data_IF_265322392357
#
_entry.id   IF_265322392357
#
_cell.length_a   1.000
_cell.length_b   1.000
_cell.length_c   1.000
_cell.angle_alpha   90.00
_cell.angle_beta   90.00
_cell.angle_gamma   90.00
#
_symmetry.space_group_name_H-M   'P 1'
#
loop_
_entity.id
_entity.type
_entity.pdbx_description
1 polymer ?
#
# COMPACT_ATOMS: atom_id res chain seq x y z
N UNK A 1 46.32 -12.89 -2.58
CA UNK A 1 46.19 -12.07 -3.59
C UNK A 1 47.44 -11.83 -4.12
N UNK A 2 48.01 -11.62 -5.39
CA UNK A 2 49.21 -10.33 -5.54
C UNK A 2 48.89 -9.44 -5.39
N UNK A 3 49.50 -8.26 -5.59
CA UNK A 3 48.99 -6.84 -5.83
C UNK A 3 48.84 -6.98 -7.20
N UNK A 4 49.36 -7.81 -8.17
CA UNK A 4 48.95 -7.61 -9.87
C UNK A 4 47.19 -7.80 -9.98
N UNK A 5 46.88 -8.97 -9.30
CA UNK A 5 45.75 -9.35 -9.74
C UNK A 5 44.56 -9.03 -8.73
N UNK A 6 44.86 -8.17 -7.75
CA UNK A 6 43.91 -6.98 -7.11
C UNK A 6 43.79 -6.13 -7.75
N UNK A 7 45.04 -5.30 -8.01
CA UNK A 7 44.84 -4.02 -9.29
C UNK A 7 43.66 -4.99 -10.29
N UNK A 8 44.20 -5.72 -10.73
CA UNK A 8 43.29 -6.13 -11.80
C UNK A 8 42.05 -6.56 -11.51
N UNK A 9 41.28 -7.02 -10.75
CA UNK A 9 40.00 -7.11 -9.92
C UNK A 9 39.78 -5.45 -9.72
N UNK A 10 40.24 -4.92 -9.11
CA UNK A 10 39.56 -3.60 -8.77
C UNK A 10 39.53 -3.01 -10.36
N UNK A 11 40.29 -2.84 -11.42
CA UNK A 11 40.02 -2.35 -12.57
C UNK A 11 39.02 -2.72 -13.16
N UNK A 12 38.09 -4.16 -12.94
CA UNK A 12 37.26 -4.98 -13.56
C UNK A 12 35.86 -4.36 -12.59
N UNK A 13 36.28 -4.00 -11.55
CA UNK A 13 34.90 -3.49 -10.89
C UNK A 13 34.62 -1.61 -11.09
N UNK A 14 35.61 -1.43 -11.32
CA UNK A 14 35.55 0.27 -12.11
C UNK A 14 34.76 0.35 -13.24
N UNK A 15 35.25 -0.67 -14.29
CA UNK A 15 34.29 -0.83 -15.86
C UNK A 15 32.72 -1.47 -15.33
N UNK A 16 32.94 -2.40 -13.90
CA UNK A 16 31.58 -2.48 -14.48
C UNK A 16 30.58 -1.49 -13.42
N UNK A 17 31.40 -0.95 -12.82
CA UNK A 17 30.65 0.55 -11.97
C UNK A 17 30.45 1.55 -12.89
N UNK A 18 31.15 1.72 -14.11
CA UNK A 18 30.61 2.76 -15.22
C UNK A 18 29.69 2.08 -15.86
N UNK A 19 29.41 0.80 -16.24
CA UNK A 19 28.56 0.22 -16.89
C UNK A 19 27.29 0.55 -16.09
N UNK A 20 27.04 -0.08 -14.88
CA UNK A 20 26.18 0.31 -13.85
C UNK A 20 24.94 1.36 -13.81
N UNK A 21 26.41 2.55 -13.90
CA UNK A 21 25.76 4.18 -14.31
C UNK A 21 25.48 4.41 -15.15
N UNK A 22 26.00 3.92 -16.38
CA UNK A 22 25.43 4.26 -17.11
C UNK A 22 23.77 3.51 -18.18
N UNK A 23 23.45 2.24 -17.12
CA UNK A 23 22.14 1.93 -17.09
C UNK A 23 21.34 2.35 -16.08
N UNK A 24 22.10 2.77 -14.96
CA UNK A 24 21.15 3.16 -14.22
C UNK A 24 20.39 5.17 -14.98
N UNK A 25 21.86 5.70 -15.48
CA UNK A 25 21.24 7.03 -16.18
C UNK A 25 20.47 6.77 -17.09
N UNK A 26 20.59 5.75 -18.40
CA UNK A 26 19.50 5.47 -19.22
C UNK A 26 17.99 5.14 -18.64
N UNK A 27 17.85 4.49 -17.05
CA UNK A 27 16.82 4.31 -16.79
C UNK A 27 15.91 5.43 -16.12
N UNK A 28 16.97 6.66 -15.20
CA UNK A 28 17.24 8.24 -14.93
C UNK A 28 16.20 8.75 -16.20
N UNK A 29 16.28 8.71 -17.24
CA UNK A 29 16.42 9.71 -18.60
C UNK A 29 14.87 8.98 -19.30
N UNK A 30 14.88 7.96 -19.41
CA UNK A 30 14.12 7.12 -20.11
C UNK A 30 12.51 7.28 -19.41
N UNK A 31 12.52 7.13 -18.02
CA UNK A 31 11.57 7.57 -17.13
C UNK A 31 10.15 8.36 -18.07
N UNK A 32 8.80 8.08 -18.33
CA UNK A 32 8.36 9.03 -19.18
C UNK A 32 7.20 9.45 -18.41
N UNK A 33 7.11 9.64 -16.84
CA UNK A 33 6.98 10.95 -16.02
C UNK A 33 5.72 9.92 -15.49
N UNK A 34 5.36 11.16 -14.47
CA UNK A 34 4.24 10.22 -13.48
C UNK A 34 3.11 9.99 -14.04
N UNK A 35 2.63 10.84 -15.38
CA UNK A 35 1.51 10.87 -16.11
C UNK A 35 0.93 9.86 -16.92
N UNK A 36 1.87 8.72 -17.57
CA UNK A 36 2.49 7.96 -18.50
C UNK A 36 2.45 6.57 -17.28
N UNK A 37 2.38 6.61 -16.06
CA UNK A 37 1.64 5.35 -14.94
C UNK A 37 0.95 5.05 -15.04
N UNK A 38 0.46 3.74 -15.62
CA UNK A 38 -1.18 2.36 -15.67
C UNK A 38 -0.81 1.32 -14.58
N UNK A 39 -1.71 0.53 -14.84
CA UNK A 39 -1.67 -1.02 -14.29
C UNK A 39 -0.78 -1.45 -15.03
N UNK A 40 0.22 -1.86 -15.80
CA UNK A 40 1.03 -2.76 -16.52
C UNK A 40 2.32 -1.73 -15.63
N UNK A 41 2.00 -0.94 -15.37
CA UNK A 41 3.81 -0.29 -14.95
C UNK A 41 4.42 -0.48 -13.83
N UNK A 42 5.89 -1.28 -14.43
CA UNK A 42 7.02 -2.10 -13.67
C UNK A 42 8.40 -1.37 -13.62
N UNK A 43 9.61 -1.72 -12.91
CA UNK A 43 10.21 -1.08 -12.97
C UNK A 43 11.24 -2.30 -13.71
N UNK A 44 10.68 -3.58 -13.80
CA UNK A 44 11.75 -4.62 -14.41
C UNK A 44 11.53 -4.49 -15.90
N UNK A 45 12.89 -4.41 -16.55
CA UNK A 45 12.64 -4.27 -17.96
C UNK A 45 13.17 -5.83 -18.43
N UNK A 46 13.47 -6.84 -17.73
CA UNK A 46 14.09 -7.87 -17.98
C UNK A 46 12.81 -9.18 -17.43
N UNK A 47 12.10 -9.21 -18.89
CA UNK A 47 11.03 -10.61 -18.94
C UNK A 47 12.35 -11.47 -20.06
N UNK A 48 12.14 -13.23 -20.01
CA UNK A 48 12.66 -13.81 -20.93
C UNK A 48 12.60 -14.29 -21.53
N UNK A 49 11.52 -13.32 -22.63
CA UNK A 49 10.46 -13.45 -23.95
C UNK A 49 10.90 -12.26 -24.62
N UNK A 50 11.58 -11.64 -24.35
CA UNK A 50 11.60 -10.05 -25.10
C UNK A 50 13.15 -10.12 -25.48
N UNK A 51 13.01 -9.53 -26.23
CA UNK A 51 14.43 -9.56 -27.03
C UNK A 51 15.77 -8.86 -26.56
N UNK A 52 15.23 -8.23 -25.74
CA UNK A 52 16.55 -7.27 -25.19
C UNK A 52 16.76 -7.50 -23.82
N UNK A 53 16.19 -8.82 -23.40
CA UNK A 53 16.95 -10.23 -22.23
C UNK A 53 17.54 -10.93 -23.09
N UNK A 54 17.39 -11.27 -24.15
CA UNK A 54 18.57 -12.40 -24.51
C UNK A 54 20.10 -11.86 -25.16
N UNK A 55 19.91 -10.58 -25.70
CA UNK A 55 20.77 -9.45 -25.82
C UNK A 55 21.34 -9.18 -24.81
N UNK A 56 20.91 -8.79 -23.91
CA UNK A 56 21.62 -8.64 -21.97
C UNK A 56 22.18 -10.00 -21.97
N UNK A 57 21.91 -11.12 -22.28
CA UNK A 57 22.94 -12.36 -21.68
C UNK A 57 23.92 -12.52 -22.66
N UNK A 58 23.48 -12.32 -23.96
CA UNK A 58 25.01 -12.27 -24.75
C UNK A 58 26.08 -11.45 -24.30
N UNK A 59 25.70 -10.09 -24.13
CA UNK A 59 26.81 -8.86 -23.60
C UNK A 59 27.49 -9.60 -22.78
N UNK A 60 26.47 -9.72 -21.65
CA UNK A 60 27.06 -10.02 -20.12
C UNK A 60 28.15 -11.32 -20.47
N UNK A 61 27.80 -12.39 -21.15
CA UNK A 61 28.53 -13.02 -21.76
C UNK A 61 29.80 -12.87 -22.00
N UNK A 62 29.51 -12.41 -23.17
CA UNK A 62 31.22 -11.63 -23.78
C UNK A 62 31.48 -11.01 -23.03
N UNK A 63 31.43 -10.25 -22.22
CA UNK A 63 32.14 -9.59 -21.10
C UNK A 63 32.93 -10.34 -20.28
N UNK A 64 32.18 -11.51 -19.74
CA UNK A 64 32.56 -12.33 -19.07
C UNK A 64 33.36 -13.74 -19.73
N UNK A 65 33.78 -13.70 -20.96
CA UNK A 65 34.39 -14.45 -21.67
C UNK A 65 36.03 -13.47 -21.87
N UNK A 66 35.47 -12.38 -22.42
CA UNK A 66 36.72 -11.78 -21.92
C UNK A 66 37.18 -10.97 -21.10
N UNK A 67 37.08 -11.08 -19.99
CA UNK A 67 36.98 -11.00 -18.67
C UNK A 67 38.62 -12.41 -18.49
N UNK A 68 37.78 -13.21 -18.47
CA UNK A 68 38.27 -15.08 -18.02
C UNK A 68 39.63 -14.46 -19.13
N UNK A 69 39.29 -14.27 -19.89
CA UNK A 69 40.78 -14.19 -20.92
C UNK A 69 42.02 -13.61 -20.70
N UNK A 70 41.94 -12.75 -20.32
CA UNK A 70 42.37 -11.80 -19.77
C UNK A 70 42.94 -12.18 -18.12
N UNK A 71 42.63 -12.51 -17.65
CA UNK A 71 42.73 -13.33 -16.38
C UNK A 71 43.08 -14.19 -15.99
N UNK A 72 43.36 -15.08 -17.10
CA UNK A 72 43.92 -16.36 -17.39
C UNK A 72 45.47 -16.03 -17.98
N UNK A 73 45.13 -14.97 -18.81
CA UNK A 73 46.57 -14.50 -19.71
C UNK A 73 47.58 -13.96 -18.81
N UNK A 74 46.96 -13.34 -17.72
CA UNK A 74 47.76 -12.09 -16.95
C UNK A 74 47.86 -12.79 -15.73
N UNK A 75 47.53 -13.58 -15.16
CA UNK A 75 47.41 -13.59 -13.69
C UNK A 75 47.14 -15.18 -13.95
N UNK A 76 47.70 -16.33 -14.60
CA UNK A 76 47.58 -17.82 -14.28
C UNK A 76 49.18 -18.41 -13.97
N UNK A 77 48.85 -19.32 -13.01
CA UNK A 77 50.28 -20.40 -12.87
C UNK A 77 51.01 -19.42 -11.74
N UNK A 78 50.28 -18.63 -10.73
CA UNK A 78 50.78 -18.02 -9.61
C UNK A 78 50.33 -19.11 -8.25
N UNK A 79 50.31 -20.65 -8.48
CA UNK A 79 49.71 -21.26 -7.50
C UNK A 79 49.69 -21.13 -6.04
N UNK A 80 48.41 -20.24 -6.32
CA UNK A 80 47.57 -20.14 -5.04
C UNK A 80 46.81 -21.11 -4.52
N UNK A 81 47.32 -20.74 -3.14
CA UNK A 81 47.29 -22.29 -1.83
C UNK A 81 45.98 -21.37 -0.79
N UNK A 82 45.09 -22.31 -0.75
CA UNK A 82 44.16 -22.04 0.88
C UNK A 82 43.28 -20.62 0.38
N UNK A 83 43.30 -19.56 1.25
CA UNK A 83 42.96 -18.49 1.42
C UNK A 83 42.75 -17.70 0.43
N UNK A 84 44.02 -17.43 0.09
CA UNK A 84 44.30 -16.48 -1.47
C UNK A 84 43.54 -16.99 -2.86
N UNK A 85 42.89 -18.80 -2.92
CA UNK A 85 42.12 -19.00 -3.53
C UNK A 85 40.20 -19.09 -3.36
N UNK A 86 40.64 -18.78 -2.20
CA UNK A 86 38.78 -18.19 -1.96
C UNK A 86 38.85 -16.91 -1.95
N UNK A 87 39.88 -15.97 -2.27
CA UNK A 87 39.52 -13.96 -2.18
C UNK A 87 38.79 -14.57 -3.97
N UNK A 88 39.74 -15.22 -4.16
CA UNK A 88 39.60 -15.19 -6.16
C UNK A 88 38.40 -15.73 -6.22
N UNK A 89 37.91 -16.84 -5.70
CA UNK A 89 36.40 -17.04 -5.76
C UNK A 89 35.59 -15.99 -5.44
N UNK A 90 35.67 -15.44 -3.88
CA UNK A 90 34.90 -14.66 -4.03
C UNK A 90 34.77 -13.23 -4.69
N UNK A 91 35.96 -12.86 -5.63
CA UNK A 91 35.64 -11.48 -6.82
C UNK A 91 35.23 -12.33 -8.20
N UNK A 92 35.37 -12.99 -7.98
CA UNK A 92 35.18 -14.15 -9.17
C UNK A 92 33.28 -13.92 -9.49
N UNK A 93 32.61 -14.10 -7.88
CA UNK A 93 31.38 -14.38 -7.73
C UNK A 93 30.83 -12.85 -7.87
N UNK A 94 31.63 -11.79 -7.23
CA UNK A 94 31.58 -10.26 -7.48
C UNK A 94 30.95 -10.01 -8.59
N UNK A 95 32.26 -10.52 -9.22
CA UNK A 95 31.93 -10.53 -11.47
C UNK A 95 30.95 -10.74 -11.92
N UNK A 96 30.78 -11.94 -11.49
CA UNK A 96 29.70 -12.33 -12.19
C UNK A 96 28.31 -11.67 -12.00
N UNK A 97 27.99 -11.57 -10.54
CA UNK A 97 27.30 -10.70 -10.03
C UNK A 97 26.84 -9.36 -10.66
N UNK A 98 27.57 -8.83 -10.15
CA UNK A 98 27.59 -7.36 -10.99
C UNK A 98 27.54 -7.50 -12.91
N UNK A 99 27.83 -8.43 -13.16
CA UNK A 99 27.77 -8.51 -15.14
C UNK A 99 26.39 -8.91 -14.94
N UNK A 100 26.10 -9.75 -14.04
CA UNK A 100 24.79 -9.86 -14.40
C UNK A 100 23.67 -9.07 -14.14
N UNK A 101 23.61 -8.32 -13.41
CA UNK A 101 22.88 -7.20 -12.35
C UNK A 101 22.82 -5.90 -13.08
N UNK A 102 23.32 -5.22 -13.86
CA UNK A 102 23.54 -3.85 -14.33
C UNK A 102 21.94 -3.50 -14.89
N UNK A 103 21.12 -4.45 -15.25
CA UNK A 103 19.45 -4.17 -15.78
C UNK A 103 19.04 -3.68 -14.45
N UNK A 104 19.35 -4.54 -13.22
CA UNK A 104 18.55 -3.79 -11.94
C UNK A 104 19.06 -2.61 -12.02
N UNK A 105 20.33 -1.87 -12.34
CA UNK A 105 20.62 -0.24 -11.88
C UNK A 105 19.70 0.36 -13.09
N UNK A 106 19.23 -0.05 -14.08
CA UNK A 106 18.22 0.48 -15.15
C UNK A 106 17.38 0.69 -14.17
N UNK A 107 16.68 -0.37 -13.74
CA UNK A 107 14.81 -0.14 -12.42
C UNK A 107 15.02 0.75 -11.45
N UNK A 108 16.29 0.84 -10.68
CA UNK A 108 16.90 1.84 -9.81
C UNK A 108 16.43 3.28 -10.32
N UNK A 109 17.47 3.13 -11.56
CA UNK A 109 17.79 4.60 -12.47
C UNK A 109 15.99 5.28 -12.59
N UNK A 110 15.15 4.39 -12.56
CA UNK A 110 13.51 4.74 -12.97
C UNK A 110 12.68 5.08 -11.78
N UNK A 111 13.40 4.36 -10.24
CA UNK A 111 12.62 4.16 -9.11
C UNK A 111 13.00 5.75 -8.59
N UNK A 112 14.35 5.79 -8.67
CA UNK A 112 14.68 7.49 -8.80
C UNK A 112 15.07 8.29 -8.95
N UNK A 113 14.74 8.24 -10.70
CA UNK A 113 13.32 9.54 -11.23
C UNK A 113 12.01 9.70 -10.58
N UNK A 114 10.82 8.50 -9.88
CA UNK A 114 9.88 8.58 -9.86
C UNK A 114 10.04 9.70 -8.37
N UNK A 115 11.37 8.96 -8.05
CA UNK A 115 11.08 9.55 -6.37
C UNK A 115 11.48 10.88 -6.61
N UNK A 116 12.30 11.66 -7.51
CA UNK A 116 12.64 13.11 -8.04
C UNK A 116 11.07 13.37 -8.38
N UNK A 117 10.13 13.17 -9.25
CA UNK A 117 9.14 13.95 -9.82
C UNK A 117 8.00 13.39 -8.46
N UNK A 118 8.09 12.63 -7.45
CA UNK A 118 7.00 12.62 -6.58
C UNK A 118 7.81 11.98 -5.39
N UNK A 119 7.75 12.95 -4.12
CA UNK A 119 8.94 12.24 -3.07
C UNK A 119 7.43 11.85 -2.44
N UNK A 120 8.27 10.89 -1.27
CA UNK A 120 7.21 10.03 -0.60
C UNK A 120 6.64 10.81 0.24
N UNK A 121 6.98 12.04 0.76
CA UNK A 121 6.32 12.98 1.89
C UNK A 121 5.07 13.66 0.61
N UNK A 122 4.90 14.13 -0.46
CA UNK A 122 4.12 14.75 -1.16
C UNK A 122 2.90 13.28 -1.85
N UNK A 123 3.52 12.38 -2.06
CA UNK A 123 2.30 11.06 -2.40
C UNK A 123 1.77 10.99 -0.87
N UNK A 124 2.14 11.21 0.10
CA UNK A 124 1.16 10.76 1.63
C UNK A 124 0.74 11.79 2.10
N UNK A 125 1.04 13.28 1.23
CA UNK A 125 -0.08 14.29 1.57
C UNK A 125 -1.39 14.30 0.46
N UNK A 126 -0.90 13.86 -0.82
CA UNK A 126 -2.29 13.59 -1.94
C UNK A 126 -3.05 12.50 -1.34
N UNK A 127 -2.23 11.21 -0.38
CA UNK A 127 -3.07 10.34 0.22
C UNK A 127 -4.01 11.07 1.16
N UNK A 128 -3.57 11.60 2.10
CA UNK A 128 -4.19 12.32 3.30
C UNK A 128 -5.16 13.14 2.97
N UNK A 129 -5.03 14.00 1.79
CA UNK A 129 -6.37 14.92 0.93
C UNK A 129 -7.21 13.92 0.59
N UNK A 130 -6.95 12.96 -0.43
CA UNK A 130 -8.05 12.50 -0.44
C UNK A 130 -8.73 11.53 0.20
N UNK A 131 -8.29 11.26 1.30
CA UNK A 131 -8.86 10.63 2.89
C UNK A 131 -9.68 11.17 3.31
N UNK A 132 -9.44 12.57 3.60
CA UNK A 132 -9.85 13.47 3.69
C UNK A 132 -11.36 13.67 3.16
N UNK A 133 -11.42 14.14 1.44
CA UNK A 133 -12.41 13.95 0.71
C UNK A 133 -13.05 12.81 0.47
N UNK A 134 -12.53 11.71 0.82
CA UNK A 134 -13.26 10.55 0.51
C UNK A 134 -14.40 10.14 0.07
N UNK A 135 -15.29 10.58 0.83
CA UNK A 135 -17.10 10.63 0.45
C UNK A 135 -17.44 11.67 -0.18
N UNK A 136 -16.87 12.70 -0.68
CA UNK A 136 -16.83 13.92 -1.95
C UNK A 136 -16.37 13.36 -3.10
N UNK A 137 -15.75 12.29 -3.17
CA UNK A 137 -15.67 11.39 -4.37
C UNK A 137 -16.15 11.16 -4.83
N UNK A 138 -17.55 10.07 -4.71
CA UNK A 138 -18.73 9.59 -5.49
C UNK A 138 -19.69 9.79 -5.91
N UNK A 139 -19.99 10.21 -6.95
CA UNK A 139 -20.90 10.72 -7.83
C UNK A 139 -22.46 10.49 -7.92
N UNK A 140 -23.20 9.07 -7.45
CA UNK A 140 -24.41 9.13 -7.36
C UNK A 140 -24.53 8.00 -5.91
N UNK A 141 -25.18 8.62 -5.31
CA UNK A 141 -25.48 7.87 -4.19
C UNK A 141 -27.07 8.16 -3.79
N UNK A 142 -27.86 7.27 -3.58
CA UNK A 142 -29.15 7.06 -2.91
C UNK A 142 -29.37 7.58 -1.42
N UNK A 143 -28.43 8.45 -1.07
CA UNK A 143 -28.28 8.89 -0.02
C UNK A 143 -29.46 9.97 0.42
N UNK A 144 -29.53 10.14 1.47
CA UNK A 144 -30.30 11.73 2.06
C UNK A 144 -28.61 12.63 2.12
N UNK A 145 -28.70 13.75 2.51
CA UNK A 145 -28.02 14.51 2.59
C UNK A 145 -27.41 14.83 3.99
N UNK A 146 -28.13 14.49 5.06
CA UNK A 146 -28.55 14.09 6.66
C UNK A 146 -27.08 13.50 6.91
N UNK A 147 -27.12 11.77 5.84
CA UNK A 147 -26.32 10.53 6.30
C UNK A 147 -24.97 11.12 6.07
N UNK A 148 -24.59 11.70 4.42
CA UNK A 148 -23.46 12.75 4.58
C UNK A 148 -22.66 13.63 5.39
N UNK A 149 -23.98 14.34 5.33
CA UNK A 149 -23.31 15.89 5.99
C UNK A 149 -23.75 15.88 7.66
N UNK A 150 -24.24 14.72 8.33
CA UNK A 150 -24.25 15.11 9.85
C UNK A 150 -23.04 14.73 10.74
N UNK A 151 -22.94 16.27 11.61
CA UNK A 151 -21.69 16.15 12.46
C UNK A 151 -21.68 14.72 13.33
N UNK A 152 -22.57 14.64 13.94
CA UNK A 152 -22.87 13.36 14.45
C UNK A 152 -22.27 11.63 14.23
N UNK A 153 -22.56 12.07 12.54
CA UNK A 153 -21.73 10.59 11.86
C UNK A 153 -20.58 11.54 11.32
N UNK A 154 -19.87 12.29 11.60
CA UNK A 154 -18.75 12.35 11.06
C UNK A 154 -18.05 12.61 12.45
N UNK A 155 -18.50 12.88 13.40
CA UNK A 155 -17.62 13.36 14.45
C UNK A 155 -17.36 11.88 15.60
N UNK A 156 -18.75 10.84 15.29
CA UNK A 156 -18.49 9.64 15.81
C UNK A 156 -17.58 8.50 14.67
N UNK A 157 -16.03 8.54 13.98
CA UNK A 157 -15.81 7.57 12.98
C UNK A 157 -15.81 6.41 13.86
N UNK A 158 -16.06 6.38 15.22
CA UNK A 158 -15.93 4.82 15.89
C UNK A 158 -17.18 3.73 15.59
N UNK A 159 -16.84 2.97 14.96
CA UNK A 159 -17.94 1.88 14.35
C UNK A 159 -19.09 2.05 15.44
N UNK A 160 -20.25 2.47 14.74
CA UNK A 160 -21.24 1.78 15.38
C UNK A 160 -21.15 0.44 15.35
N UNK A 161 -20.16 -0.10 16.90
CA UNK A 161 -19.64 -1.25 16.80
C UNK A 161 -20.64 -2.61 16.40
N UNK A 162 -20.36 -3.44 15.62
CA UNK A 162 -21.20 -4.06 15.20
C UNK A 162 -20.45 -5.59 15.28
N UNK A 163 -21.36 -6.45 15.94
CA UNK A 163 -20.96 -7.84 15.90
C UNK A 163 -21.53 -8.69 14.94
N UNK A 164 -20.63 -9.39 13.92
CA UNK A 164 -21.12 -10.86 13.29
C UNK A 164 -21.39 -11.50 14.62
N UNK A 165 -22.46 -12.25 14.47
CA UNK A 165 -23.16 -14.01 14.85
C UNK A 165 -23.51 -14.98 13.22
N UNK A 166 -22.40 -15.58 13.62
CA UNK A 166 -23.09 -16.94 12.61
C UNK A 166 -23.88 -17.95 13.15
N UNK A 167 -24.87 -17.63 13.53
CA UNK A 167 -25.99 -19.29 13.36
C UNK A 167 -25.97 -20.60 12.17
N UNK A 168 -25.75 -21.44 12.75
CA UNK A 168 -26.21 -22.63 12.23
C UNK A 168 -27.85 -22.81 12.26
N UNK A 169 -28.67 -22.48 11.11
CA UNK A 169 -30.40 -23.01 11.11
C UNK A 169 -30.95 -24.38 11.14
N UNK A 170 -29.49 -25.26 10.21
CA UNK A 170 -29.42 -26.50 10.00
C UNK A 170 -28.26 -27.01 9.87
N UNK A 171 -28.53 -28.41 10.66
CA UNK A 171 -27.22 -28.78 11.02
C UNK A 171 -27.62 -30.26 10.31
N UNK A 172 -26.34 -30.63 9.63
CA UNK A 172 -26.32 -31.98 8.55
C UNK A 172 -24.99 -31.40 7.96
N UNK A 173 -24.72 -32.36 6.83
CA UNK A 173 -23.63 -32.68 5.74
C UNK A 173 -22.74 -31.25 5.05
N UNK A 174 -24.12 -30.56 4.80
CA UNK A 174 -24.11 -29.01 4.49
C UNK A 174 -24.58 -28.03 5.38
N UNK A 175 -24.02 -27.33 6.33
CA UNK A 175 -25.00 -26.87 7.00
C UNK A 175 -24.93 -25.34 6.44
N UNK A 176 -26.49 -25.04 6.53
CA UNK A 176 -27.25 -23.60 6.15
C UNK A 176 -26.47 -22.60 7.40
N UNK A 177 -26.01 -21.68 7.48
CA UNK A 177 -25.51 -20.27 8.26
C UNK A 177 -26.05 -19.03 7.88
N UNK A 178 -27.11 -18.50 8.93
CA UNK A 178 -27.41 -17.39 8.54
C UNK A 178 -26.32 -16.12 9.05
N UNK A 179 -26.11 -15.55 8.68
CA UNK A 179 -25.16 -13.99 9.16
C UNK A 179 -25.96 -13.20 9.80
N UNK A 180 -26.02 -13.07 11.03
CA UNK A 180 -26.62 -11.59 11.81
C UNK A 180 -26.07 -10.70 12.55
N UNK A 181 -26.50 -9.30 12.13
CA UNK A 181 -25.32 -8.85 12.88
C UNK A 181 -26.11 -7.73 13.96
N UNK A 182 -25.54 -7.67 15.20
CA UNK A 182 -26.00 -6.41 16.06
C UNK A 182 -25.21 -5.41 16.31
N UNK A 183 -25.96 -4.12 16.60
CA UNK A 183 -25.20 -3.41 17.31
C UNK A 183 -24.84 -3.28 18.88
N UNK A 184 -23.96 -2.71 19.27
CA UNK A 184 -22.75 -2.63 20.67
C UNK A 184 -23.24 -1.82 21.28
N UNK A 185 -23.59 -1.34 22.42
CA UNK A 185 -24.19 -0.51 23.18
C UNK A 185 -24.07 -0.64 24.34
N UNK A 186 -23.59 0.73 25.30
CA UNK A 186 -22.90 0.63 26.55
C UNK A 186 -24.08 1.16 27.83
N UNK A 187 -24.06 0.15 28.65
CA UNK A 187 -25.02 1.35 29.73
C UNK A 187 -23.73 1.56 30.77
N UNK A 188 -23.90 2.69 31.43
CA UNK A 188 -23.09 3.32 32.45
C UNK A 188 -24.20 3.86 33.94
N UNK A 189 -24.18 2.73 35.15
CA UNK A 189 -24.82 3.32 36.21
C UNK A 189 -24.02 3.12 37.29
N UNK A 190 -24.69 3.24 38.06
CA UNK A 190 -24.23 3.00 39.52
C UNK A 190 -24.06 1.60 40.03
N UNK A 191 -22.90 0.59 40.30
CA UNK A 191 -23.07 -0.08 40.87
C UNK A 191 -24.25 -0.62 41.72
N UNK A 192 -24.18 0.18 42.68
CA UNK A 192 -25.45 -0.05 43.78
C UNK A 192 -26.93 0.07 42.87
N UNK A 193 -26.69 0.63 42.01
CA UNK A 193 -28.27 0.67 41.63
C UNK A 193 -28.40 -0.48 40.57
N UNK A 194 -27.49 -0.48 39.33
CA UNK A 194 -27.33 -1.91 38.55
C UNK A 194 -27.78 -3.60 39.43
N UNK A 195 -27.02 -3.53 40.03
CA UNK A 195 -27.12 -4.84 41.64
C UNK A 195 -28.43 -5.09 41.97
N UNK A 196 -28.91 -4.10 42.22
CA UNK A 196 -30.31 -3.68 42.55
C UNK A 196 -32.09 -3.73 41.69
N UNK A 197 -31.34 -3.80 40.44
CA UNK A 197 -32.07 -3.41 39.33
C UNK A 197 -32.73 -4.92 39.10
N UNK A 198 -34.09 -6.14 39.18
CA UNK A 198 -33.80 -7.15 38.94
C UNK A 198 -35.17 -7.37 37.58
N UNK A 199 -36.02 -6.12 37.43
CA UNK A 199 -37.24 -6.53 36.66
C UNK A 199 -37.13 -5.69 35.46
N UNK A 200 -38.39 -6.40 34.64
CA UNK A 200 -38.19 -5.23 33.30
C UNK A 200 -38.45 -4.29 33.45
N UNK A 201 -39.64 -3.99 34.48
CA UNK A 201 -40.49 -2.73 34.51
C UNK A 201 -39.44 -1.56 35.34
N UNK A 202 -37.86 -2.13 35.64
CA UNK A 202 -37.02 -0.77 36.57
C UNK A 202 -36.51 0.25 35.24
N UNK A 203 -36.44 1.07 35.52
CA UNK A 203 -36.32 2.41 34.46
C UNK A 203 -35.20 2.15 33.90
N UNK A 204 -34.02 1.58 33.96
CA UNK A 204 -33.21 1.26 33.11
C UNK A 204 -33.39 -0.10 31.85
N UNK A 205 -34.05 -0.81 32.51
CA UNK A 205 -34.16 -1.84 31.27
C UNK A 205 -35.56 -1.88 30.58
N UNK A 206 -36.50 -0.96 31.38
CA UNK A 206 -37.28 -0.50 30.17
C UNK A 206 -37.13 0.50 29.11
N UNK A 207 -35.65 0.84 29.27
CA UNK A 207 -35.24 1.66 28.07
C UNK A 207 -35.00 0.78 27.31
N UNK A 208 -33.88 -0.23 27.72
CA UNK A 208 -33.98 -1.52 26.72
C UNK A 208 -34.22 -2.48 26.15
N UNK A 209 -35.67 -2.69 26.79
CA UNK A 209 -36.51 -3.75 26.16
C UNK A 209 -36.73 -4.78 26.25
N UNK A 210 -35.49 -5.01 27.23
CA UNK A 210 -35.34 -6.33 27.42
C UNK A 210 -34.61 -6.68 28.97
N UNK A 211 -35.33 -7.73 29.61
CA UNK A 211 -35.03 -8.31 30.94
C UNK A 211 -33.13 -8.14 31.73
N UNK A 212 -32.72 -8.43 32.84
CA UNK A 212 -31.65 -8.70 33.21
C UNK A 212 -30.44 -9.89 32.53
N UNK A 213 -31.69 -10.69 32.56
CA UNK A 213 -30.95 -12.41 32.06
C UNK A 213 -30.52 -12.11 30.48
N UNK A 214 -31.43 -11.94 29.50
CA UNK A 214 -31.35 -11.47 28.56
C UNK A 214 -30.03 -10.63 27.98
N UNK A 215 -29.93 -9.46 28.81
CA UNK A 215 -28.66 -8.63 28.85
C UNK A 215 -27.60 -9.34 29.65
N UNK A 216 -27.51 -10.08 30.65
CA UNK A 216 -26.12 -10.99 30.79
C UNK A 216 -25.35 -12.29 29.45
N UNK A 217 -26.69 -12.63 28.96
CA UNK A 217 -26.20 -13.08 27.39
C UNK A 217 -25.94 -12.48 26.65
N UNK A 218 -25.93 -10.80 26.39
CA UNK A 218 -25.69 -10.34 25.80
C UNK A 218 -24.66 -9.00 26.19
N UNK A 219 -23.88 -9.95 26.91
CA UNK A 219 -22.34 -8.73 27.18
C UNK A 219 -21.59 -9.04 26.82
N UNK A 220 -20.74 -8.25 26.25
CA UNK A 220 -19.11 -8.24 25.91
C UNK A 220 -18.40 -7.87 26.79
N UNK A 221 -18.44 -6.95 27.02
CA UNK A 221 -17.41 -6.61 28.75
C UNK A 221 -18.37 -6.00 29.64
N UNK A 222 -17.71 -5.95 31.05
CA UNK A 222 -17.83 -5.17 32.03
C UNK A 222 -16.77 -4.98 32.98
N UNK A 223 -16.80 -3.74 33.01
CA UNK A 223 -16.18 -2.77 34.44
C UNK A 223 -16.46 -2.10 34.91
N UNK A 224 -15.87 -2.43 36.15
CA UNK A 224 -16.34 -1.41 37.52
C UNK A 224 -15.32 -0.16 37.56
N UNK A 225 -15.87 0.93 37.39
CA UNK A 225 -14.89 2.65 37.83
C UNK A 225 -15.75 3.05 38.57
N UNK A 226 -14.96 2.39 40.18
CA UNK A 226 -14.85 3.69 41.10
C UNK A 226 -16.59 2.75 41.90
N UNK A 227 -17.96 3.31 41.97
CA UNK A 227 -19.31 3.31 41.91
C UNK A 227 -20.08 3.21 41.18
N UNK A 228 -19.61 2.67 39.94
CA UNK A 228 -20.00 2.86 38.43
C UNK A 228 -19.27 1.98 38.04
N UNK A 229 -20.61 1.14 37.22
CA UNK A 229 -20.41 0.09 36.79
C UNK A 229 -20.74 0.18 34.49
N UNK A 230 -19.80 0.25 34.36
CA UNK A 230 -20.05 0.34 32.69
C UNK A 230 -20.09 -1.37 32.24
N UNK A 231 -21.20 -1.62 31.34
CA UNK A 231 -21.71 -2.64 30.55
C UNK A 231 -21.71 -2.44 29.09
N UNK A 232 -20.62 -2.90 28.02
CA UNK A 232 -20.67 -3.57 26.90
C UNK A 232 -21.84 -4.23 26.25
N UNK A 233 -22.53 -4.32 25.78
CA UNK A 233 -23.36 -5.67 24.81
C UNK A 233 -23.80 -5.79 24.00
N UNK A 234 -24.59 -6.37 23.42
CA UNK A 234 -24.72 -7.09 21.71
C UNK A 234 -26.45 -6.33 22.17
N UNK A 235 -26.36 -5.02 20.87
CA UNK A 235 -27.87 -4.58 21.26
C UNK A 235 -29.00 -5.20 20.39
N UNK A 236 -29.62 -4.12 19.23
CA UNK A 236 -30.20 -4.37 18.10
C UNK A 236 -29.97 -5.53 17.46
N UNK A 237 -30.50 -6.25 16.49
CA UNK A 237 -30.08 -7.05 15.38
C UNK A 237 -30.31 -5.82 14.18
N UNK A 238 -29.64 -5.49 13.91
CA UNK A 238 -29.08 -4.66 12.48
C UNK A 238 -28.90 -5.26 11.09
N UNK A 239 -29.32 -4.35 9.86
CA UNK A 239 -28.54 -5.72 8.35
C UNK A 239 -27.81 -4.26 8.05
N UNK A 240 -26.21 -4.45 8.13
CA UNK A 240 -25.58 -3.43 7.26
C UNK A 240 -25.21 -3.43 5.89
N UNK A 241 -26.09 -4.66 5.23
CA UNK A 241 -26.14 -5.09 3.65
C UNK A 241 -27.39 -4.52 3.16
N UNK A 242 -28.36 -4.18 4.09
CA UNK A 242 -29.70 -3.81 3.46
C UNK A 242 -30.20 -2.25 4.33
N UNK A 243 -29.22 -1.35 5.08
CA UNK A 243 -29.24 -0.46 6.06
C UNK A 243 -28.60 0.66 5.23
N UNK A 244 -29.10 1.04 4.63
CA UNK A 244 -28.45 2.70 3.60
C UNK A 244 -27.78 3.64 4.85
N UNK A 245 -27.99 3.26 5.67
CA UNK A 245 -27.60 3.87 6.82
C UNK A 245 -25.69 3.53 7.61
N UNK A 246 -25.97 2.16 7.16
CA UNK A 246 -24.45 1.73 7.73
C UNK A 246 -23.46 1.35 6.35
N UNK A 247 -23.71 1.53 5.16
CA UNK A 247 -23.16 1.69 3.96
C UNK A 247 -22.08 2.63 4.13
N UNK A 248 -23.07 4.04 4.29
CA UNK A 248 -22.13 5.43 4.76
C UNK A 248 -21.39 5.42 6.15
N UNK A 249 -21.72 4.68 7.03
CA UNK A 249 -20.44 4.76 7.59
C UNK A 249 -19.40 3.85 7.45
N UNK A 250 -19.65 2.73 6.79
CA UNK A 250 -18.41 1.78 6.15
C UNK A 250 -17.65 2.31 4.94
N UNK A 251 -18.07 3.61 4.26
CA UNK A 251 -17.92 4.24 3.78
C UNK A 251 -16.47 5.78 4.17
N UNK A 252 -17.32 6.28 4.90
CA UNK A 252 -17.22 7.41 5.56
C UNK A 252 -15.66 7.10 6.38
N UNK A 253 -15.89 5.53 6.78
CA UNK A 253 -14.50 4.71 8.03
C UNK A 253 -13.52 4.56 6.89
N UNK A 254 -13.90 3.99 5.57
CA UNK A 254 -12.69 4.00 4.66
C UNK A 254 -11.89 5.02 4.05
N UNK A 255 -10.51 4.66 4.49
CA UNK A 255 -9.45 5.35 3.79
C UNK A 255 -9.23 4.98 2.31
N UNK A 256 -9.12 6.44 1.22
CA UNK A 256 -9.58 5.81 -0.18
C UNK A 256 -8.12 5.44 -0.25
N UNK A 257 -6.61 5.53 0.70
CA UNK A 257 -5.85 4.32 0.33
C UNK A 257 -4.95 5.17 1.74
N UNK A 258 -4.36 3.87 2.50
CA UNK A 258 -3.64 4.02 3.40
C UNK A 258 -2.63 4.94 3.16
N UNK A 259 -1.93 5.90 4.24
CA UNK A 259 -0.58 6.33 4.33
C UNK A 259 0.61 5.54 4.95
N UNK A 260 1.61 5.73 4.33
CA UNK A 260 2.93 5.14 5.40
C UNK A 260 3.10 5.68 6.55
N UNK A 261 3.59 4.58 7.77
CA UNK A 261 4.30 5.20 8.81
C UNK A 261 3.13 5.37 10.22
N UNK A 262 1.66 5.81 10.24
CA UNK A 262 0.40 6.05 10.60
C UNK A 262 -0.40 4.60 10.51
N UNK A 263 -0.74 4.46 12.13
CA UNK A 263 -1.61 2.99 12.02
C UNK A 263 -3.04 3.36 11.60
N UNK A 264 -4.34 2.73 10.77
CA UNK A 264 -5.19 2.68 10.08
C UNK A 264 -6.00 3.56 10.78
N UNK A 265 -6.41 3.20 11.65
CA UNK A 265 -7.21 4.26 12.79
C UNK A 265 -6.95 5.32 13.00
N UNK A 266 -5.68 5.50 13.72
CA UNK A 266 -5.38 7.14 13.44
C UNK A 266 -5.85 7.84 12.41
N UNK A 267 -5.41 7.57 10.85
CA UNK A 267 -5.69 7.96 9.69
C UNK A 267 -7.08 7.96 9.58
N UNK A 268 -8.17 6.82 9.54
CA UNK A 268 -9.75 7.07 9.75
C UNK A 268 -10.17 8.56 10.52
N UNK A 269 -9.46 8.38 11.83
CA UNK A 269 -9.73 8.93 13.06
C UNK A 269 -9.42 10.35 12.33
N UNK A 270 -8.63 11.18 12.32
CA UNK A 270 -7.73 12.47 11.34
C UNK A 270 -8.59 12.38 10.66
N UNK A 271 -8.84 11.78 9.34
CA UNK A 271 -9.51 11.88 8.28
C UNK A 271 -10.84 13.07 8.60
N UNK A 272 -11.52 11.87 9.70
CA UNK A 272 -13.15 12.23 9.85
C UNK A 272 -12.78 14.04 10.56
N UNK A 273 -11.91 14.15 11.41
CA UNK A 273 -11.77 15.59 12.56
C UNK A 273 -11.74 16.19 11.64
N UNK A 274 -10.32 16.12 9.95
CA UNK A 274 -10.25 17.21 9.25
C UNK A 274 -11.28 17.09 8.36
N UNK A 275 -12.15 16.60 8.05
CA UNK A 275 -13.02 16.76 7.10
C UNK A 275 -14.25 17.59 8.04
N UNK A 276 -14.38 17.20 9.22
CA UNK A 276 -15.23 17.85 10.06
C UNK A 276 -14.88 19.14 9.99
N UNK A 277 -13.63 19.70 10.31
CA UNK A 277 -13.39 21.02 10.75
C UNK A 277 -13.82 21.89 9.33
N UNK A 278 -13.39 20.88 8.33
CA UNK A 278 -13.32 21.52 7.27
C UNK A 278 -14.84 22.34 6.35
N UNK A 279 -15.84 21.05 7.12
CA UNK A 279 -17.21 20.98 6.71
C UNK A 279 -18.02 22.61 7.73
N UNK A 280 -17.66 22.28 8.84
CA UNK A 280 -18.14 23.15 9.98
C UNK A 280 -17.72 24.06 11.01
N UNK A 281 -16.34 24.59 10.21
CA UNK A 281 -15.57 25.11 11.30
C UNK A 281 -14.40 26.01 10.31
N UNK A 282 -14.54 25.77 9.16
CA UNK A 282 -13.78 26.32 8.37
C UNK A 282 -14.60 27.42 7.47
N UNK A 283 -13.75 28.44 7.22
CA UNK A 283 -14.90 29.23 5.87
C UNK A 283 -14.82 28.60 4.64
N UNK A 284 -15.87 28.66 3.78
CA UNK A 284 -16.44 28.45 2.34
C UNK A 284 -15.36 28.05 1.50
N UNK A 285 -14.39 29.23 1.59
CA UNK A 285 -12.96 29.65 0.75
C UNK A 285 -12.41 28.36 1.15
N UNK A 286 -12.00 27.78 2.36
CA UNK A 286 -11.09 26.48 2.71
C UNK A 286 -11.31 25.54 1.86
N UNK A 287 -12.95 24.99 1.88
CA UNK A 287 -13.56 23.88 0.95
C UNK A 287 -12.98 24.05 -0.03
N UNK A 288 -13.09 25.02 -1.05
CA UNK A 288 -13.36 25.95 -2.19
C UNK A 288 -11.36 25.19 -2.86
N UNK A 289 -11.00 25.81 -2.15
CA UNK A 289 -8.98 25.37 -1.79
C UNK A 289 -8.74 24.33 -1.91
N UNK A 290 -9.78 23.46 -0.96
CA UNK A 290 -9.30 21.88 -0.85
C UNK A 290 -10.05 21.03 -2.13
N UNK A 291 -10.79 21.17 -2.60
CA UNK A 291 -10.94 21.11 -3.90
C UNK A 291 -10.17 21.55 -5.49
N UNK A 292 -10.09 22.32 -5.25
CA UNK A 292 -8.60 23.12 -6.24
C UNK A 292 -7.75 22.11 -6.15
N UNK A 293 -7.53 21.74 -4.93
CA UNK A 293 -5.95 21.02 -4.41
C UNK A 293 -6.47 19.60 -5.11
N UNK A 294 -7.47 18.82 -5.34
CA UNK A 294 -7.96 17.84 -5.67
C UNK A 294 -7.88 18.03 -7.00
N UNK A 295 -8.01 19.00 -7.80
CA UNK A 295 -8.27 19.17 -8.89
C UNK A 295 -6.79 19.25 -10.16
N UNK A 296 -6.12 19.72 -8.67
CA UNK A 296 -4.69 19.70 -9.22
C UNK A 296 -3.80 18.06 -8.94
N UNK A 297 -4.37 17.42 -8.28
CA UNK A 297 -3.98 15.81 -8.08
C UNK A 297 -4.57 15.28 -9.53
N UNK A 298 -5.61 15.22 -9.19
CA UNK A 298 -6.47 14.54 -10.67
C UNK A 298 -5.69 14.87 -11.83
N UNK A 299 -5.16 16.55 -11.97
CA UNK A 299 -4.37 16.50 -13.43
C UNK A 299 -3.10 16.08 -13.31
N UNK A 300 -2.39 16.13 -12.09
CA UNK A 300 -0.93 15.41 -11.53
C UNK A 300 -0.89 14.16 -12.27
N UNK A 301 -1.73 13.23 -11.79
CA UNK A 301 -1.84 12.06 -12.24
C UNK A 301 -2.87 12.03 -13.70
N UNK A 302 -2.77 12.56 -14.32
CA UNK A 302 -3.83 12.26 -15.82
C UNK A 302 -5.19 11.81 -15.42
N UNK A 303 -5.74 12.17 -14.64
CA UNK A 303 -6.72 11.53 -14.46
C UNK A 303 -8.37 12.51 -15.54
N UNK A 304 -8.84 11.76 -16.07
CA UNK A 304 -9.97 12.60 -16.84
C UNK A 304 -10.86 13.22 -15.76
N UNK A 305 -11.15 14.60 -15.84
CA UNK A 305 -11.95 15.41 -14.73
C UNK A 305 -12.70 16.48 -15.31
N UNK A 306 -13.70 16.55 -14.78
CA UNK A 306 -14.67 18.15 -15.08
C UNK A 306 -15.12 18.30 -14.45
N UNK A 307 -14.70 18.18 -13.17
CA UNK A 307 -14.78 19.26 -11.51
C UNK A 307 -14.63 20.63 -11.58
N UNK A 308 -15.50 21.41 -11.15
CA UNK A 308 -14.97 22.94 -10.90
C UNK A 308 -15.36 23.14 -9.30
N UNK A 309 -13.97 23.12 -8.89
CA UNK A 309 -13.82 23.60 -7.52
C UNK A 309 -15.19 24.58 -6.32
N UNK A 310 -15.63 25.53 -7.46
CA UNK A 310 -16.52 26.65 -6.67
C UNK A 310 -17.79 25.96 -6.72
N UNK A 311 -18.32 25.07 -7.89
CA UNK A 311 -19.94 24.69 -7.88
C UNK A 311 -19.50 22.98 -7.03
N UNK A 312 -18.52 22.44 -7.07
CA UNK A 312 -18.35 21.34 -5.80
C UNK A 312 -18.61 21.88 -4.28
N UNK A 313 -18.13 23.05 -4.10
CA UNK A 313 -18.33 23.48 -2.92
C UNK A 313 -19.74 23.88 -2.21
N UNK A 314 -20.35 24.46 -3.89
CA UNK A 314 -21.62 25.01 -3.46
C UNK A 314 -22.58 23.86 -3.19
N UNK A 315 -22.05 23.04 -4.36
CA UNK A 315 -23.40 21.60 -3.77
C UNK A 315 -23.09 21.24 -2.37
N UNK A 316 -21.79 21.08 -2.26
CA UNK A 316 -21.49 20.67 -0.56
C UNK A 316 -22.52 21.00 0.36
N UNK A 317 -22.43 22.80 0.60
CA UNK A 317 -22.90 23.23 1.19
C UNK A 317 -24.42 23.67 0.92
N UNK A 318 -25.03 23.65 -0.20
CA UNK A 318 -26.13 22.99 -0.04
C UNK A 318 -26.69 22.15 0.42
N UNK A 319 -26.47 20.69 0.03
CA UNK A 319 -26.83 19.49 0.50
C UNK A 319 -26.47 19.88 2.52
N UNK A 320 -25.17 20.09 3.58
CA UNK A 320 -25.00 20.31 4.17
C UNK A 320 -26.46 20.86 4.93
N UNK A 321 -26.71 22.34 4.49
CA UNK A 321 -27.53 23.29 5.19
C UNK A 321 -29.28 22.38 4.48
N UNK A 322 -29.11 21.49 3.69
CA UNK A 322 -30.42 20.75 3.67
C UNK A 322 -30.34 19.20 3.91
N UNK A 323 -30.68 18.72 4.72
CA UNK A 323 -30.91 17.82 5.34
C UNK A 323 -31.73 17.00 4.91
N UNK A 324 -32.54 17.08 4.57
CA UNK A 324 -34.12 16.20 4.26
C UNK A 324 -34.02 15.71 2.24
N UNK A 325 -32.85 16.37 2.21
CA UNK A 325 -32.93 16.30 0.10
C UNK A 325 -31.95 14.90 0.13
N UNK A 326 -32.90 14.04 -1.29
CA UNK A 326 -31.71 13.25 -1.59
C UNK A 326 -30.58 13.86 -2.47
N UNK A 327 -29.49 12.92 -2.15
CA UNK A 327 -27.82 13.60 -2.60
C UNK A 327 -28.24 13.14 -4.32
N UNK A 328 -28.71 13.74 -4.64
CA UNK A 328 -29.12 13.50 -6.33
C UNK A 328 -28.15 15.34 -6.77
N UNK A 329 -26.83 14.90 -7.41
CA UNK A 329 -26.35 16.10 -8.07
C UNK A 329 -25.20 16.73 -7.59
N UNK A 330 -24.10 15.95 -6.73
CA UNK A 330 -22.91 16.93 -6.87
C UNK A 330 -21.95 16.64 -7.90
N UNK A 331 -21.54 17.62 -8.47
CA UNK A 331 -20.86 17.84 -9.35
C UNK A 331 -19.72 17.63 -9.11
N UNK A 332 -19.53 16.52 -9.10
CA UNK A 332 -17.85 15.18 -8.79
C UNK A 332 -17.63 14.31 -9.61
N UNK A 333 -17.55 14.82 -11.67
CA UNK A 333 -17.38 14.42 -12.27
C UNK A 333 -16.19 14.19 -12.64
N UNK A 334 -15.15 12.37 -12.49
CA UNK A 334 -13.69 12.19 -13.07
C UNK A 334 -13.50 10.82 -12.90
N UNK A 335 -12.75 10.91 -14.01
CA UNK A 335 -12.83 8.83 -13.81
C UNK A 335 -11.75 8.38 -12.75
N UNK A 336 -13.15 8.26 -11.79
CA UNK A 336 -12.52 7.38 -10.24
C UNK A 336 -11.64 5.70 -10.35
N UNK A 337 -12.15 4.66 -11.20
CA UNK A 337 -11.75 3.80 -11.64
C UNK A 337 -10.02 4.02 -11.80
N UNK A 338 -9.50 5.08 -12.98
CA UNK A 338 -7.98 5.43 -13.22
C UNK A 338 -7.74 6.41 -12.05
N UNK A 339 -8.22 6.49 -10.98
CA UNK A 339 -7.42 7.10 -9.86
C UNK A 339 -7.22 6.41 -8.86
N UNK A 340 -8.09 5.23 -8.51
CA UNK A 340 -7.77 4.38 -7.91
C UNK A 340 -6.50 3.28 -8.21
N UNK A 341 -6.94 2.98 -9.38
CA UNK A 341 -5.72 2.22 -10.26
C UNK A 341 -4.51 2.88 -10.47
N UNK A 342 -4.27 4.27 -10.35
CA UNK A 342 -2.98 4.59 -9.99
C UNK A 342 -2.44 4.96 -9.19
N UNK A 343 -3.42 5.21 -7.88
CA UNK A 343 -2.79 5.27 -6.55
C UNK A 343 -2.37 4.00 -6.17
N UNK A 344 -3.20 3.16 -6.42
CA UNK A 344 -2.83 1.73 -5.80
C UNK A 344 -1.55 1.45 -6.80
N UNK A 345 -1.11 1.25 -7.85
CA UNK A 345 -0.26 1.24 -8.63
C UNK A 345 1.02 1.89 -8.16
N UNK A 346 1.40 3.42 -8.14
CA UNK A 346 1.85 3.95 -7.66
C UNK A 346 2.86 3.54 -5.68
N UNK A 347 1.04 3.34 -5.15
CA UNK A 347 1.82 2.66 -3.93
C UNK A 347 2.80 1.25 -4.18
N UNK A 348 2.58 0.38 -5.32
CA UNK A 348 2.96 -1.07 -5.44
C UNK A 348 4.63 -0.06 -5.75
N UNK A 349 4.75 0.37 -6.63
CA UNK A 349 6.03 1.20 -7.01
C UNK A 349 6.79 1.86 -5.42
N UNK A 350 6.02 2.63 -4.92
CA UNK A 350 6.77 3.27 -3.71
C UNK A 350 7.44 2.47 -2.57
N UNK A 351 6.82 1.24 -2.04
CA UNK A 351 6.88 0.57 -1.17
C UNK A 351 6.78 -0.74 -1.21
N UNK A 352 6.73 -1.45 -3.04
CA UNK A 352 6.95 -2.94 -3.09
C UNK A 352 7.52 -2.89 -4.30
N UNK A 353 8.65 -2.31 -4.74
CA UNK A 353 9.31 -2.32 -6.22
C UNK A 353 9.39 -3.49 -5.98
N UNK A 354 9.44 -3.82 -7.43
CA UNK A 354 9.81 -5.28 -7.81
C UNK A 354 10.94 -5.15 -8.77
N UNK A 355 11.82 -5.43 -9.12
CA UNK A 355 13.22 -4.63 -9.60
C UNK A 355 13.50 -6.41 -10.82
N UNK A 356 12.87 -7.70 -10.04
CA UNK A 356 12.99 -8.42 -11.18
C UNK A 356 11.69 -9.46 -10.91
N UNK A 357 11.19 -10.18 -12.14
CA UNK A 357 9.90 -10.32 -11.92
C UNK A 357 9.80 -12.20 -11.38
N UNK A 358 8.73 -12.23 -10.66
CA UNK A 358 8.94 -13.10 -9.65
C UNK A 358 9.71 -14.58 -9.96
N UNK A 359 8.50 -15.01 -11.23
CA UNK A 359 8.86 -15.86 -11.84
C UNK A 359 10.69 -16.77 -12.06
N UNK A 360 11.24 -15.19 -12.48
CA UNK A 360 12.30 -15.29 -13.18
C UNK A 360 13.66 -15.29 -11.81
N UNK A 361 12.96 -14.95 -10.68
CA UNK A 361 14.42 -14.38 -9.68
C UNK A 361 14.82 -15.71 -9.70
N UNK A 362 14.63 -16.35 -9.56
CA UNK A 362 15.39 -18.54 -9.09
C UNK A 362 16.37 -18.39 -9.68
N UNK A 363 15.54 -18.60 -11.67
CA UNK A 363 16.73 -18.65 -12.22
C UNK A 363 17.59 -17.83 -12.48
N UNK A 364 17.74 -16.74 -12.29
CA UNK A 364 18.44 -15.49 -12.13
C UNK A 364 19.56 -15.88 -11.25
N UNK A 365 19.73 -16.18 -10.38
CA UNK A 365 20.26 -16.39 -9.06
C UNK A 365 21.16 -17.57 -9.81
N UNK A 366 20.12 -18.93 -10.01
CA UNK A 366 20.87 -20.28 -10.48
C UNK A 366 21.91 -19.98 -11.70
N UNK A 367 21.89 -19.14 -12.53
CA UNK A 367 22.63 -18.72 -13.72
C UNK A 367 23.91 -17.87 -12.99
N UNK A 368 24.31 -17.05 -12.36
CA UNK A 368 24.74 -16.32 -11.48
C UNK A 368 25.76 -17.27 -10.86
N UNK A 369 25.65 -18.31 -10.07
CA UNK A 369 25.87 -19.07 -9.51
C UNK A 369 26.47 -20.19 -10.22
N UNK A 370 25.81 -20.84 -11.35
CA UNK A 370 26.04 -21.64 -12.54
C UNK A 370 27.90 -21.05 -13.36
N UNK A 371 27.77 -19.90 -13.79
CA UNK A 371 28.44 -19.01 -14.13
C UNK A 371 29.82 -18.51 -13.43
N UNK A 372 29.32 -18.45 -12.12
CA UNK A 372 30.13 -18.56 -10.99
C UNK A 372 31.29 -19.66 -11.03
N UNK A 373 31.01 -20.70 -10.80
CA UNK A 373 31.10 -21.95 -10.87
C UNK A 373 32.13 -22.50 -12.01
N UNK A 374 31.93 -21.99 -12.89
CA UNK A 374 32.09 -22.04 -14.23
C UNK A 374 33.83 -21.40 -14.59
N UNK A 375 33.62 -19.91 -14.31
CA UNK A 375 34.54 -19.04 -14.34
C UNK A 375 35.50 -19.93 -13.61
N UNK A 376 34.90 -20.26 -12.33
CA UNK A 376 35.79 -20.52 -11.07
C UNK A 376 36.40 -21.68 -11.61
N UNK A 377 36.19 -22.83 -11.55
CA UNK A 377 36.70 -23.81 -12.79
C UNK A 377 37.76 -23.86 -13.99
N UNK A 378 36.95 -23.09 -14.60
CA UNK A 378 38.87 -22.67 -15.74
C UNK A 378 39.29 -21.70 -14.71
N UNK A 379 39.20 -20.96 -14.16
CA UNK A 379 40.49 -20.52 -13.69
C UNK A 379 41.45 -21.19 -12.84
N UNK A 380 40.77 -22.43 -11.76
CA UNK A 380 41.49 -23.47 -11.65
C UNK A 380 42.44 -24.50 -12.62
N UNK A 381 41.77 -24.63 -13.44
CA UNK A 381 42.32 -25.39 -14.14
C UNK A 381 43.70 -24.77 -15.20
N UNK A 382 43.64 -24.03 -15.47
CA UNK A 382 44.91 -22.68 -16.09
C UNK A 382 45.46 -22.42 -15.38
N UNK A 383 45.91 -22.38 -13.74
CA UNK A 383 46.22 -21.68 -12.29
C UNK A 383 46.70 -23.01 -11.77
N UNK A 384 46.60 -24.43 -12.26
CA UNK A 384 47.73 -25.02 -12.18
C UNK A 384 49.24 -25.08 -12.87
N UNK A 385 49.95 -25.42 -12.01
CA UNK A 385 51.76 -25.48 -12.84
C UNK A 385 51.31 -26.47 -14.01
N UNK A 386 52.15 -26.36 -15.13
CA UNK A 386 52.33 -27.65 -16.18
C UNK A 386 53.44 -28.19 -15.21
N UNK A 387 53.29 -29.41 -14.56
CA UNK A 387 54.54 -29.85 -14.31
C UNK A 387 55.03 -30.61 -15.72
N UNK A 388 56.23 -29.50 -15.52
CA UNK A 388 57.66 -30.47 -16.22
C UNK A 388 57.56 -31.60 -16.12
#
# INVERSE_FOLDING_TARGET
MTENIKRYFIKSFIVLAVIHLAYFSYGYFTFKGLKNINIYTEFYRFKFYDDVSISHFFVSGLFLLIFLIFLIRNHSRENYKGGNLFKVAICLLLISFLTFSFFISYSFGMNAKLKTELSENDFNNDKKLLNVLNPFLYGYTSYSSEKLFNYENILYPKPYPVIKKEDTIVTGEYPITETSYYSIDTIKALTSTFDKTTHKADSIFDILGFDKEELYKRVISKTVIGDSTEIVFKGIQVHPEHDNDICIFLENKSLFSPVHGDSIGKQTYQAAVDRYKLLYNSKKDSLTYTFQRLDTILRKYNIETSLVPKQLTQDVYHYRDNKEEPLNGIRNTFDRKALAEKIKTLNKLFYEPNYLHPNIMAIYFAVIVLVWMALFLFYLIFNRKKSQ
#
